data_IF_277534736524
#
_entry.id   IF_277534736524
#
_cell.length_a   1.000
_cell.length_b   1.000
_cell.length_c   1.000
_cell.angle_alpha   90.00
_cell.angle_beta   90.00
_cell.angle_gamma   90.00
#
_symmetry.space_group_name_H-M   'P 1'
#
loop_
_entity.id
_entity.type
_entity.pdbx_description
1 polymer ?
#
# COMPACT_ATOMS: atom_id res chain seq x y z
N UNK A 1 8.55 -2.29 -6.55
CA UNK A 1 7.34 -1.07 -5.73
C UNK A 1 7.55 -0.31 -6.74
N UNK A 2 8.98 0.30 -6.93
CA UNK A 2 8.84 1.38 -7.81
C UNK A 2 8.21 1.27 -9.45
N UNK A 3 7.90 0.03 -10.36
CA UNK A 3 6.95 -0.66 -11.04
C UNK A 3 5.67 0.10 -10.85
N UNK A 4 5.24 -0.25 -9.19
CA UNK A 4 3.74 -0.05 -9.03
C UNK A 4 3.64 1.28 -9.25
N UNK A 5 4.84 1.88 -8.68
CA UNK A 5 4.11 3.55 -8.24
C UNK A 5 4.24 4.56 -9.88
N UNK A 6 5.33 4.05 -10.81
CA UNK A 6 4.99 4.17 -12.39
C UNK A 6 4.20 3.45 -13.04
N UNK A 7 3.59 2.70 -12.97
CA UNK A 7 2.76 2.19 -13.83
C UNK A 7 1.56 3.59 -14.35
N UNK A 8 1.36 2.89 -15.63
CA UNK A 8 0.73 3.46 -16.76
C UNK A 8 -0.84 3.26 -16.89
N UNK A 9 -1.79 4.30 -16.89
CA UNK A 9 -3.14 4.46 -17.27
C UNK A 9 -3.07 4.13 -18.88
N UNK A 10 -3.83 2.27 -19.41
CA UNK A 10 -4.00 2.58 -20.44
C UNK A 10 -5.48 1.82 -21.22
N UNK A 11 -5.88 2.06 -22.44
CA UNK A 11 -7.29 1.87 -22.63
C UNK A 11 -6.56 0.72 -24.05
N UNK A 12 -7.74 0.22 -24.05
CA UNK A 12 -8.23 -1.03 -25.37
C UNK A 12 -8.64 -0.13 -26.65
N UNK A 13 -8.31 0.21 -27.49
CA UNK A 13 -8.09 0.23 -28.74
C UNK A 13 -8.58 -1.16 -29.55
N UNK A 14 -9.85 -1.20 -30.40
CA UNK A 14 -9.45 -2.29 -31.11
C UNK A 14 -9.72 -1.21 -32.69
N UNK A 15 -8.73 -2.48 -33.15
CA UNK A 15 -8.67 -2.15 -34.89
C UNK A 15 -9.35 -3.54 -35.56
N UNK A 16 -9.77 -3.50 -36.81
CA UNK A 16 -10.33 -4.62 -37.88
C UNK A 16 -9.87 -5.90 -37.16
N UNK A 17 -8.19 -6.02 -37.09
CA UNK A 17 -7.50 -7.48 -37.19
C UNK A 17 -6.72 -7.55 -35.60
N UNK A 18 -6.61 -6.32 -34.54
CA UNK A 18 -6.27 -6.51 -33.50
C UNK A 18 -6.95 -5.48 -32.40
N UNK A 19 -6.51 -5.93 -31.18
CA UNK A 19 -6.88 -5.22 -30.10
C UNK A 19 -5.41 -4.77 -29.46
N UNK A 20 -5.06 -3.30 -28.99
CA UNK A 20 -4.36 -2.89 -28.78
C UNK A 20 -4.61 -2.09 -27.79
N UNK A 21 -3.44 -1.93 -26.76
CA UNK A 21 -2.92 -1.31 -25.83
C UNK A 21 -2.54 0.51 -25.78
N UNK A 22 -2.79 1.44 -25.28
CA UNK A 22 -3.03 2.67 -25.73
C UNK A 22 -2.57 3.59 -24.03
N UNK A 23 -1.68 4.33 -24.11
CA UNK A 23 -1.74 5.06 -22.82
C UNK A 23 -2.70 6.20 -22.81
N UNK A 24 -3.82 6.62 -21.79
CA UNK A 24 -4.58 7.53 -21.63
C UNK A 24 -4.69 8.55 -21.86
N UNK A 25 -3.20 8.47 -21.23
CA UNK A 25 -2.52 10.36 -21.75
C UNK A 25 -0.90 10.00 -22.73
N UNK A 26 -1.34 10.91 -23.87
CA UNK A 26 -0.34 10.52 -24.90
C UNK A 26 1.17 10.39 -24.59
N UNK A 27 1.52 11.45 -23.64
CA UNK A 27 2.75 12.05 -23.16
C UNK A 27 3.67 11.29 -22.17
N UNK A 28 2.68 10.10 -21.72
CA UNK A 28 3.14 8.81 -20.97
C UNK A 28 4.12 7.78 -22.22
N UNK A 29 4.82 7.22 -21.84
CA UNK A 29 5.36 5.89 -22.51
C UNK A 29 5.70 4.37 -21.40
N UNK A 30 4.88 3.88 -21.52
CA UNK A 30 5.42 2.27 -21.49
C UNK A 30 5.84 1.16 -22.41
N UNK A 31 6.59 0.52 -21.84
CA UNK A 31 7.10 -0.95 -22.46
C UNK A 31 6.10 -2.16 -22.49
N UNK A 32 5.57 -2.86 -23.01
CA UNK A 32 4.89 -3.83 -22.68
C UNK A 32 5.12 -5.06 -21.92
N UNK A 33 6.80 -5.03 -21.96
CA UNK A 33 7.15 -6.01 -21.45
C UNK A 33 7.74 -6.14 -20.01
N UNK A 34 7.59 -5.09 -19.49
CA UNK A 34 8.89 -4.52 -18.30
C UNK A 34 7.76 -3.67 -17.68
N UNK A 35 7.01 -3.24 -17.58
CA UNK A 35 6.17 -1.92 -16.93
C UNK A 35 5.08 -2.26 -16.63
N UNK A 36 4.68 -1.84 -16.07
CA UNK A 36 3.38 -2.09 -14.97
C UNK A 36 2.17 -1.47 -15.72
N UNK A 37 0.86 -1.95 -16.72
CA UNK A 37 -0.54 -1.03 -16.59
C UNK A 37 -1.47 -1.02 -16.13
N UNK A 38 -2.66 -0.52 -15.86
CA UNK A 38 -3.95 -0.44 -15.82
C UNK A 38 -4.72 -0.07 -16.03
N UNK A 39 -5.86 -0.33 -16.33
CA UNK A 39 -7.22 0.07 -17.68
C UNK A 39 -8.06 0.35 -16.45
N UNK A 40 -8.82 0.25 -14.85
CA UNK A 40 -8.93 0.65 -14.15
C UNK A 40 -8.50 1.71 -13.15
N UNK A 41 -9.16 3.02 -12.95
CA UNK A 41 -8.82 3.87 -11.71
C UNK A 41 -8.78 2.46 -10.21
N UNK A 42 -7.89 3.14 -9.07
CA UNK A 42 -8.02 1.93 -8.20
C UNK A 42 -9.31 2.62 -7.14
N UNK A 43 -9.76 2.34 -6.60
CA UNK A 43 -11.01 2.27 -5.63
C UNK A 43 -10.65 3.33 -3.91
N UNK A 44 -11.84 3.96 -4.05
CA UNK A 44 -11.38 4.40 -2.48
C UNK A 44 -11.16 3.52 -1.33
N UNK A 45 -9.76 3.63 -0.78
CA UNK A 45 -9.71 2.90 0.26
C UNK A 45 -9.55 2.87 1.57
N UNK A 46 -10.01 4.44 1.89
CA UNK A 46 -10.31 4.61 3.07
C UNK A 46 -11.69 4.24 4.15
N UNK A 47 -12.64 4.29 3.19
CA UNK A 47 -14.24 3.81 3.85
C UNK A 47 -14.04 2.05 3.38
N UNK A 48 -15.32 1.40 3.91
CA UNK A 48 -15.33 -0.09 3.44
C UNK A 48 -16.51 0.24 2.77
N UNK A 49 -16.25 -0.73 1.31
CA UNK A 49 -17.17 -0.83 0.31
C UNK A 49 -16.91 -1.70 0.11
N UNK A 50 -18.21 -2.96 -0.09
CA UNK A 50 -18.43 -4.32 -0.33
C UNK A 50 -18.55 -4.53 -1.95
N UNK A 51 -18.63 -3.44 -2.70
CA UNK A 51 -18.64 -3.18 -4.31
C UNK A 51 -17.37 -3.50 -4.72
N UNK A 52 -16.35 -3.03 -4.42
CA UNK A 52 -14.98 -2.66 -4.63
C UNK A 52 -14.27 -3.63 -3.58
N UNK A 53 -14.87 -4.51 -2.90
CA UNK A 53 -13.89 -5.20 -2.38
C UNK A 53 -13.01 -4.29 -1.12
N UNK A 54 -13.11 -3.02 -0.64
CA UNK A 54 -12.28 -2.54 -0.21
C UNK A 54 -12.72 -2.96 1.34
N UNK A 55 -11.72 -2.74 2.34
CA UNK A 55 -12.25 -3.53 4.21
C UNK A 55 -12.51 -1.74 4.37
N UNK A 56 -12.01 -0.91 4.29
CA UNK A 56 -11.77 0.41 5.05
C UNK A 56 -10.47 0.74 5.71
N UNK A 57 -10.52 1.53 6.28
CA UNK A 57 -8.87 2.40 7.05
C UNK A 57 -9.45 2.00 9.09
N UNK A 58 -10.57 1.77 9.25
CA UNK A 58 -11.34 1.58 10.53
C UNK A 58 -10.39 0.76 11.02
N UNK A 59 -9.53 1.14 12.27
CA UNK A 59 -9.20 -0.16 13.12
C UNK A 59 -7.59 -0.37 12.67
N UNK A 60 -6.96 -0.03 11.94
CA UNK A 60 -5.48 0.06 11.58
C UNK A 60 -4.81 0.90 12.44
N UNK A 61 -3.41 0.35 12.52
CA UNK A 61 -3.07 1.20 13.29
C UNK A 61 -1.84 1.94 12.21
N UNK A 62 -1.79 3.28 12.95
CA UNK A 62 -1.33 4.43 12.14
C UNK A 62 0.21 4.94 13.47
N UNK A 63 1.10 5.48 12.36
CA UNK A 63 2.19 5.97 12.84
C UNK A 63 1.75 7.57 13.03
N UNK A 64 2.56 8.41 14.14
CA UNK A 64 1.68 9.36 14.85
C UNK A 64 2.65 10.53 13.90
N UNK A 65 3.81 10.03 14.07
CA UNK A 65 5.43 11.07 13.54
C UNK A 65 5.16 10.89 12.26
N UNK A 66 4.74 9.92 11.42
CA UNK A 66 5.24 9.70 9.76
C UNK A 66 4.16 11.12 9.24
N UNK A 67 4.88 11.47 8.31
CA UNK A 67 3.67 12.52 7.31
C UNK A 67 3.43 11.83 5.83
N UNK A 68 4.28 10.41 5.89
CA UNK A 68 3.72 9.50 4.69
C UNK A 68 2.70 8.78 4.96
N UNK A 69 2.50 7.75 3.92
CA UNK A 69 1.14 6.77 3.89
C UNK A 69 0.78 6.10 5.38
N UNK A 70 1.67 6.01 6.12
CA UNK A 70 1.68 5.16 6.95
C UNK A 70 1.23 6.28 8.75
N UNK A 71 1.42 7.36 7.85
CA UNK A 71 1.01 8.61 8.98
C UNK A 71 -0.47 8.29 9.42
N UNK A 72 -1.12 8.56 10.32
CA UNK A 72 -2.11 8.48 11.06
C UNK A 72 -3.20 9.63 10.14
N UNK A 73 -2.94 11.07 9.39
CA UNK A 73 -3.83 12.23 9.01
C UNK A 73 -3.85 11.12 7.51
N UNK A 74 -2.69 10.65 6.88
CA UNK A 74 -2.99 9.85 5.52
C UNK A 74 -4.10 8.57 5.74
N UNK A 75 -3.24 7.76 6.87
CA UNK A 75 -4.05 6.39 6.85
C UNK A 75 -5.46 6.20 7.38
N UNK A 76 -5.84 7.55 8.42
CA UNK A 76 -7.54 7.89 8.71
C UNK A 76 -7.62 8.32 8.03
N UNK A 77 -7.58 9.51 6.87
CA UNK A 77 -8.06 10.10 5.65
C UNK A 77 -8.57 11.35 6.09
N UNK A 78 -8.00 12.04 7.28
CA UNK A 78 -8.39 12.95 8.17
C UNK A 78 -9.51 12.70 9.13
N UNK A 79 -9.39 11.61 9.62
CA UNK A 79 -11.05 11.40 10.50
C UNK A 79 -10.57 11.27 11.97
N UNK A 80 -8.99 11.29 12.02
CA UNK A 80 -8.78 11.33 13.53
C UNK A 80 -8.32 10.20 13.88
N UNK A 81 -7.47 9.97 14.72
CA UNK A 81 -7.34 8.43 15.56
C UNK A 81 -7.15 8.38 17.02
N UNK A 82 -7.06 7.51 17.66
CA UNK A 82 -7.16 7.13 18.82
C UNK A 82 -6.06 6.80 19.41
N UNK A 83 -5.16 7.08 20.57
CA UNK A 83 -3.93 6.75 21.36
C UNK A 83 -4.06 5.96 22.07
N UNK A 84 -3.51 4.77 21.88
CA UNK A 84 -3.96 3.86 23.41
C UNK A 84 -1.80 3.39 23.71
N UNK A 85 -2.04 3.11 25.16
CA UNK A 85 -0.64 3.02 25.87
C UNK A 85 -0.84 1.47 26.30
N UNK A 86 0.07 0.44 25.67
CA UNK A 86 0.26 -0.75 26.58
C UNK A 86 1.19 -0.75 26.91
N UNK A 87 1.81 -1.51 27.99
CA UNK A 87 2.71 -2.20 28.35
C UNK A 87 3.01 -3.51 27.72
N UNK A 88 4.20 -4.45 27.88
CA UNK A 88 4.30 -5.24 26.88
C UNK A 88 5.40 -5.48 28.02
N UNK A 89 5.63 -7.09 28.82
CA UNK A 89 6.38 -7.80 29.02
C UNK A 89 7.29 -8.15 27.88
N UNK A 90 8.36 -8.13 27.57
CA UNK A 90 9.61 -8.34 26.94
C UNK A 90 10.59 -9.46 27.70
N UNK A 91 11.27 -9.96 27.18
CA UNK A 91 12.56 -10.70 27.55
C UNK A 91 13.92 -9.79 27.72
N UNK A 92 14.28 -9.12 28.60
CA UNK A 92 14.96 -8.12 28.38
C UNK A 92 16.90 -8.33 29.09
N UNK A 93 17.45 -7.46 29.02
CA UNK A 93 19.10 -7.80 29.92
C UNK A 93 19.78 -9.43 29.54
N UNK A 94 19.34 -10.22 28.72
CA UNK A 94 19.27 -11.49 28.52
C UNK A 94 21.03 -11.29 28.46
N UNK A 95 21.55 -12.29 28.87
CA UNK A 95 23.03 -12.80 29.09
C UNK A 95 23.30 -14.01 28.08
N UNK A 96 24.26 -13.71 26.90
CA UNK A 96 24.46 -15.29 26.59
C UNK A 96 25.48 -15.49 27.28
N UNK A 97 26.19 -16.64 27.29
CA UNK A 97 27.05 -18.06 28.03
C UNK A 97 27.43 -18.53 26.94
N UNK A 98 28.65 -18.52 26.21
CA UNK A 98 29.00 -19.43 25.15
C UNK A 98 29.03 -20.90 25.62
N UNK A 99 27.99 -21.37 25.07
CA UNK A 99 27.66 -22.68 25.14
C UNK A 99 27.31 -23.85 26.72
N UNK A 100 26.07 -23.69 26.89
CA UNK A 100 24.52 -23.52 25.85
C UNK A 100 23.92 -23.09 26.45
N UNK A 101 23.62 -22.35 27.07
CA UNK A 101 22.32 -21.20 27.56
C UNK A 101 22.36 -19.87 27.94
N UNK A 102 21.00 -19.23 26.94
CA UNK A 102 20.71 -17.78 27.66
C UNK A 102 19.83 -17.71 28.86
N UNK A 103 20.50 -16.95 29.61
CA UNK A 103 19.75 -16.84 30.95
C UNK A 103 19.02 -15.64 30.55
N UNK A 104 17.69 -15.18 30.47
CA UNK A 104 16.66 -14.30 30.08
C UNK A 104 16.23 -14.29 31.42
#
# INVERSE_FOLDING_TARGET
KEKFDGATEVTIRKTATRRRLEPVNPTFKFRADTDLVYLEASPDFCRRDSTTGTTGTTGRRCNKTSRNTDGCDIMCCGRGFKTTRTSRKERCKCKFHWCCEVLA
#
